data_IF_373666968849
#
_entry.id   IF_373666968849
#
_cell.length_a   1.000
_cell.length_b   1.000
_cell.length_c   1.000
_cell.angle_alpha   90.00
_cell.angle_beta   90.00
_cell.angle_gamma   90.00
#
_symmetry.space_group_name_H-M   'P 1'
#
loop_
_entity.id
_entity.type
_entity.pdbx_description
1 polymer ?
#
# COMPACT_ATOMS: atom_id res chain seq x y z
N UNK A 1 18.41 12.89 4.76
CA UNK A 1 20.40 13.02 3.93
C UNK A 1 20.84 11.62 4.22
N UNK A 2 21.78 11.16 2.85
CA UNK A 2 22.82 10.16 3.49
C UNK A 2 24.09 10.66 3.63
N UNK A 3 24.31 10.81 4.23
CA UNK A 3 26.23 11.34 4.11
C UNK A 3 27.21 9.93 4.53
N UNK A 4 28.18 9.69 4.26
CA UNK A 4 29.70 8.83 4.51
C UNK A 4 30.41 9.59 5.81
N UNK A 5 30.53 9.30 6.63
CA UNK A 5 31.65 10.15 8.26
C UNK A 5 33.46 9.76 7.95
N UNK A 6 33.67 10.90 7.74
CA UNK A 6 35.07 10.63 7.07
C UNK A 6 35.91 10.64 8.60
N UNK A 7 35.62 10.63 9.92
CA UNK A 7 36.19 11.30 10.89
C UNK A 7 35.69 10.88 12.28
N UNK A 8 36.09 10.04 12.92
CA UNK A 8 35.44 9.24 14.51
C UNK A 8 34.96 7.90 14.56
N UNK A 9 34.73 7.28 15.55
CA UNK A 9 34.55 5.99 15.61
C UNK A 9 33.60 5.46 14.40
N UNK A 10 32.65 6.28 13.87
CA UNK A 10 32.10 5.56 12.77
C UNK A 10 32.47 5.93 11.38
N UNK A 11 33.56 6.29 11.14
CA UNK A 11 34.42 6.87 10.20
C UNK A 11 34.37 5.81 9.02
N UNK A 12 34.23 5.73 7.71
CA UNK A 12 33.93 5.03 6.99
C UNK A 12 32.15 4.30 6.79
N UNK A 13 31.35 4.62 7.89
CA UNK A 13 30.00 4.17 7.13
C UNK A 13 28.73 5.62 6.86
N UNK A 14 28.25 5.04 6.51
CA UNK A 14 26.87 5.58 5.70
C UNK A 14 25.78 5.80 6.74
N UNK A 15 25.51 6.76 7.37
CA UNK A 15 24.31 7.79 8.46
C UNK A 15 23.56 8.32 7.86
N UNK A 16 22.35 8.23 8.36
CA UNK A 16 21.53 9.02 7.94
C UNK A 16 21.31 10.40 8.89
N UNK A 17 21.45 11.72 8.42
CA UNK A 17 21.08 12.66 8.99
C UNK A 17 20.02 13.92 8.57
N UNK A 18 19.70 14.18 9.13
CA UNK A 18 18.45 15.79 8.98
C UNK A 18 19.30 16.11 7.90
N UNK A 19 18.50 17.24 6.77
CA UNK A 19 19.07 17.70 5.53
C UNK A 19 19.80 19.30 6.19
N UNK A 20 19.93 19.79 7.21
CA UNK A 20 20.39 20.82 7.95
C UNK A 20 21.47 20.55 8.64
N UNK A 21 21.91 19.34 8.96
CA UNK A 21 23.03 18.84 10.13
C UNK A 21 23.65 18.06 8.91
N UNK A 22 23.22 17.50 7.43
CA UNK A 22 23.98 17.33 6.63
C UNK A 22 24.86 18.18 5.95
N UNK A 23 24.18 19.13 5.84
CA UNK A 23 24.63 20.24 4.96
C UNK A 23 26.15 21.08 6.02
N UNK A 24 26.01 21.36 7.15
CA UNK A 24 26.54 21.41 7.99
C UNK A 24 27.99 20.75 8.39
N UNK A 25 27.94 19.57 8.58
CA UNK A 25 28.92 18.23 8.42
C UNK A 25 29.76 18.26 7.23
N UNK A 26 29.10 18.24 5.84
CA UNK A 26 29.96 18.29 4.50
C UNK A 26 30.94 19.78 4.40
N UNK A 27 30.37 21.05 5.02
CA UNK A 27 30.56 21.88 5.17
C UNK A 27 31.98 22.31 5.66
N UNK A 28 31.79 21.88 7.11
CA UNK A 28 33.05 21.21 8.01
C UNK A 28 33.85 20.17 7.66
N UNK A 29 33.80 19.67 6.78
CA UNK A 29 34.70 18.64 6.13
C UNK A 29 34.37 17.13 7.08
N UNK A 30 33.66 17.40 7.86
CA UNK A 30 33.54 16.08 8.92
C UNK A 30 32.29 15.17 8.53
N UNK A 31 32.05 14.86 6.94
CA UNK A 31 31.26 14.05 5.97
C UNK A 31 31.39 14.30 4.96
N UNK A 32 30.57 13.50 3.86
CA UNK A 32 30.64 13.45 2.37
C UNK A 32 29.54 12.89 2.14
N UNK A 33 28.50 13.82 1.07
CA UNK A 33 27.53 13.20 0.61
C UNK A 33 27.55 11.64 0.31
N UNK A 34 26.85 10.92 0.46
CA UNK A 34 27.20 9.13 0.19
C UNK A 34 26.37 9.34 -1.04
N UNK A 35 27.15 8.74 -2.48
CA UNK A 35 26.49 8.18 -3.30
C UNK A 35 25.34 7.49 -3.44
N UNK A 36 24.30 7.10 -4.55
CA UNK A 36 23.26 6.11 -4.65
C UNK A 36 23.66 4.63 -4.20
N UNK A 37 24.71 4.30 -5.06
CA UNK A 37 25.61 3.03 -5.20
C UNK A 37 26.22 2.53 -3.73
N UNK A 38 26.26 3.11 -3.14
CA UNK A 38 26.97 3.74 -1.46
C UNK A 38 25.81 3.03 -0.23
N UNK A 39 24.74 4.15 -0.63
CA UNK A 39 23.36 3.48 0.09
C UNK A 39 22.71 2.50 0.15
N UNK A 40 22.76 2.12 -1.61
CA UNK A 40 21.77 0.33 -1.63
C UNK A 40 22.86 -0.31 -1.17
N UNK A 41 24.74 -0.97 -0.85
CA UNK A 41 24.87 -1.13 -0.35
C UNK A 41 24.84 -1.76 0.91
N UNK A 42 25.02 -0.51 1.86
CA UNK A 42 24.16 0.00 2.78
C UNK A 42 23.15 -0.70 3.81
N UNK A 43 21.91 -0.99 2.41
CA UNK A 43 20.86 -1.49 2.73
C UNK A 43 19.85 -0.45 2.97
N UNK A 44 20.60 1.24 2.91
CA UNK A 44 19.77 1.97 3.62
C UNK A 44 18.57 2.82 2.56
N UNK A 45 17.26 2.19 2.41
CA UNK A 45 16.26 2.73 1.40
C UNK A 45 15.96 3.90 2.03
N UNK A 46 15.72 4.82 0.90
CA UNK A 46 15.70 5.80 1.83
C UNK A 46 14.37 5.96 1.78
N UNK A 47 13.62 6.68 3.19
CA UNK A 47 12.63 6.86 3.67
C UNK A 47 11.75 7.89 3.03
N UNK A 48 11.02 7.67 2.05
CA UNK A 48 10.07 8.35 1.72
C UNK A 48 9.29 9.55 2.31
N UNK A 49 10.05 10.80 2.86
CA UNK A 49 9.74 11.98 3.93
C UNK A 49 8.15 11.93 3.37
N UNK A 50 7.08 11.39 4.02
CA UNK A 50 5.90 11.93 3.95
C UNK A 50 6.00 13.31 3.94
N UNK A 51 5.52 13.99 2.52
CA UNK A 51 5.43 15.09 2.51
C UNK A 51 3.74 15.15 2.60
N UNK A 52 3.44 16.29 3.51
CA UNK A 52 2.48 16.44 3.40
C UNK A 52 1.72 17.48 2.39
N UNK A 53 0.85 16.93 1.47
CA UNK A 53 0.23 17.70 0.27
C UNK A 53 0.27 19.00 0.48
N UNK A 54 0.72 19.81 -0.39
CA UNK A 54 0.70 20.90 -0.85
C UNK A 54 -0.75 21.74 -0.44
N UNK A 55 -1.38 22.62 -0.26
CA UNK A 55 -2.25 23.18 -0.31
C UNK A 55 -2.94 23.00 -1.59
N UNK A 56 -2.37 23.13 -2.99
CA UNK A 56 -2.50 23.37 -4.14
C UNK A 56 -2.60 21.80 -4.45
N UNK A 57 -2.69 20.88 -4.15
CA UNK A 57 -1.90 19.39 -4.75
C UNK A 57 -3.27 18.74 -4.31
N UNK A 58 -3.73 18.03 -5.63
CA UNK A 58 -4.87 17.10 -5.53
C UNK A 58 -4.51 16.03 -4.61
N UNK A 59 -5.55 15.07 -4.03
CA UNK A 59 -5.50 13.89 -3.33
C UNK A 59 -4.97 13.05 -4.64
N UNK A 60 -4.44 11.50 -3.93
CA UNK A 60 -3.96 10.69 -4.86
C UNK A 60 -4.18 10.64 -6.13
N UNK A 61 -3.81 10.45 -7.47
CA UNK A 61 -4.32 10.03 -8.49
C UNK A 61 -5.40 11.03 -9.15
N UNK A 62 -5.86 11.84 -8.60
CA UNK A 62 -6.98 12.53 -9.12
C UNK A 62 -6.10 13.79 -9.39
N UNK A 63 -6.94 14.52 -10.37
CA UNK A 63 -6.63 16.02 -11.05
C UNK A 63 -8.02 16.68 -11.61
N UNK A 64 -7.96 17.88 -10.90
CA UNK A 64 -8.79 19.23 -11.15
C UNK A 64 -8.46 20.19 -12.49
N UNK A 65 -9.62 19.64 -13.34
CA UNK A 65 -9.77 20.20 -15.18
C UNK A 65 -10.78 21.29 -14.57
N UNK A 66 -10.30 22.61 -15.32
CA UNK A 66 -11.49 23.52 -15.31
C UNK A 66 -12.50 23.39 -16.26
N UNK A 67 -13.95 22.76 -16.06
CA UNK A 67 -14.70 22.75 -17.04
C UNK A 67 -15.26 23.95 -17.55
N UNK A 68 -16.16 23.15 -18.71
CA UNK A 68 -16.99 24.46 -20.15
C UNK A 68 -17.72 25.40 -19.58
N UNK A 69 -18.45 25.08 -18.17
CA UNK A 69 -19.49 25.67 -17.41
C UNK A 69 -19.11 26.96 -16.37
N UNK A 70 -17.59 27.16 -16.44
CA UNK A 70 -16.77 27.42 -14.95
C UNK A 70 -17.02 26.88 -14.36
N UNK A 71 -15.97 26.19 -12.99
CA UNK A 71 -15.40 25.65 -12.06
C UNK A 71 -14.59 24.67 -12.54
N UNK A 72 -14.72 23.53 -11.55
CA UNK A 72 -13.66 22.61 -11.79
C UNK A 72 -14.03 21.08 -11.77
N UNK A 73 -13.55 19.99 -12.56
CA UNK A 73 -14.35 18.79 -12.66
C UNK A 73 -12.97 17.72 -11.89
N UNK A 74 -13.36 16.36 -11.36
CA UNK A 74 -13.07 15.75 -10.92
C UNK A 74 -12.14 14.58 -11.14
N UNK A 75 -11.14 14.68 -11.73
CA UNK A 75 -11.27 13.73 -12.77
C UNK A 75 -9.83 12.85 -12.34
N UNK A 76 -10.43 11.36 -12.35
CA UNK A 76 -9.68 10.24 -11.45
C UNK A 76 -8.37 9.97 -13.20
N UNK A 77 -7.24 8.87 -12.36
CA UNK A 77 -6.00 8.73 -13.75
C UNK A 77 -6.45 8.33 -14.46
N UNK A 78 -7.66 7.36 -14.84
CA UNK A 78 -7.86 7.16 -16.09
C UNK A 78 -9.16 7.83 -16.93
N UNK A 79 -9.32 9.08 -16.68
CA UNK A 79 -9.49 10.43 -17.26
C UNK A 79 -11.18 11.01 -17.09
N UNK A 80 -11.44 9.85 -16.11
CA UNK A 80 -13.60 9.67 -16.03
C UNK A 80 -13.96 10.48 -14.93
N UNK A 81 -14.17 11.29 -15.18
CA UNK A 81 -15.04 12.77 -14.48
C UNK A 81 -15.91 12.03 -13.64
N UNK A 82 -15.55 12.36 -12.22
CA UNK A 82 -16.07 11.65 -10.84
C UNK A 82 -17.34 12.81 -9.94
N UNK A 83 -17.47 13.80 -10.23
CA UNK A 83 -18.19 14.93 -9.64
C UNK A 83 -19.65 14.90 -11.01
N UNK A 84 -20.63 14.79 -9.97
CA UNK A 84 -21.97 14.89 -10.77
C UNK A 84 -22.77 16.29 -10.63
N UNK A 85 -22.15 17.23 -9.61
CA UNK A 85 -22.36 18.00 -9.65
C UNK A 85 -21.20 19.45 -10.11
N UNK A 86 -21.73 20.79 -10.25
CA UNK A 86 -20.94 22.01 -10.52
C UNK A 86 -19.97 22.24 -8.95
N UNK A 87 -18.39 22.05 -9.18
CA UNK A 87 -17.45 22.72 -8.20
C UNK A 87 -17.19 24.23 -8.47
N UNK A 88 -17.42 24.73 -7.77
CA UNK A 88 -16.87 26.58 -8.28
C UNK A 88 -15.52 26.57 -8.20
N UNK A 89 -14.82 25.98 -7.44
CA UNK A 89 -13.70 26.56 -7.12
C UNK A 89 -12.49 24.93 -7.18
N UNK A 90 -11.30 25.27 -6.73
CA UNK A 90 -10.18 24.21 -6.71
C UNK A 90 -10.46 23.76 -5.35
N UNK A 91 -10.69 25.15 -4.11
CA UNK A 91 -10.86 23.96 -2.56
C UNK A 91 -12.49 23.01 -2.93
N UNK A 92 -13.38 23.57 -3.68
CA UNK A 92 -14.22 22.75 -3.56
C UNK A 92 -14.20 21.54 -3.83
N UNK A 93 -13.46 21.13 -5.40
CA UNK A 93 -12.90 20.06 -5.67
C UNK A 93 -11.77 19.19 -4.72
N UNK A 94 -11.26 20.06 -4.18
CA UNK A 94 -10.58 19.22 -3.21
C UNK A 94 -10.96 18.27 -1.86
N UNK A 95 -11.82 19.28 -1.31
CA UNK A 95 -12.38 18.88 -0.82
C UNK A 95 -13.86 17.69 -1.03
N UNK A 96 -14.15 17.62 -2.08
CA UNK A 96 -14.79 15.97 -3.14
C UNK A 96 -13.84 15.29 -3.21
N UNK A 97 -12.63 15.77 -3.36
CA UNK A 97 -11.61 14.50 -3.52
C UNK A 97 -11.29 13.98 -2.67
N UNK A 98 -11.26 14.62 -1.61
CA UNK A 98 -10.99 14.33 0.01
C UNK A 98 -12.45 13.21 0.65
N UNK A 99 -13.56 13.70 0.40
CA UNK A 99 -14.48 13.24 0.91
C UNK A 99 -14.49 11.79 0.19
N UNK A 100 -14.54 11.63 -1.38
CA UNK A 100 -14.66 10.48 -2.03
C UNK A 100 -13.34 9.55 -1.97
N UNK A 101 -12.19 10.06 -1.20
CA UNK A 101 -10.99 9.27 -0.96
C UNK A 101 -11.62 8.64 0.79
N UNK A 102 -11.67 9.40 1.56
CA UNK A 102 -12.45 9.19 2.71
C UNK A 102 -13.33 7.99 2.71
N UNK A 103 -14.35 7.74 2.03
CA UNK A 103 -15.41 6.78 1.59
C UNK A 103 -14.56 5.93 0.83
N UNK A 104 -14.02 6.16 0.10
CA UNK A 104 -13.46 4.59 -0.19
C UNK A 104 -12.48 3.94 0.59
N UNK A 105 -11.77 4.28 1.52
CA UNK A 105 -11.00 4.13 2.52
C UNK A 105 -12.38 3.70 3.30
N UNK A 106 -13.01 4.35 3.81
CA UNK A 106 -14.15 3.97 4.33
C UNK A 106 -15.04 2.33 4.21
N UNK A 107 -14.86 2.34 3.05
CA UNK A 107 -14.76 0.59 2.56
C UNK A 107 -14.13 -0.31 2.60
N UNK A 108 -12.62 0.16 2.60
CA UNK A 108 -11.53 -0.60 3.00
C UNK A 108 -11.48 -1.04 4.46
N UNK A 109 -12.34 0.48 5.54
CA UNK A 109 -12.34 0.37 6.87
C UNK A 109 -13.10 -0.61 7.33
N UNK A 110 -14.27 -0.92 6.96
CA UNK A 110 -15.25 -1.57 7.57
C UNK A 110 -15.33 -3.19 7.09
N UNK A 111 -13.99 -3.71 7.11
CA UNK A 111 -13.65 -5.36 7.02
C UNK A 111 -12.56 -5.13 8.01
N UNK A 112 -12.47 -3.90 9.16
CA UNK A 112 -11.26 -3.92 10.08
C UNK A 112 -11.93 -3.67 11.66
N UNK A 113 -12.92 -4.31 11.77
CA UNK A 113 -13.15 -4.61 13.27
C UNK A 113 -13.52 -5.91 13.92
N UNK A 114 -12.19 -6.34 14.58
CA UNK A 114 -11.71 -7.64 15.20
C UNK A 114 -11.06 -8.50 14.56
N UNK A 115 -9.49 -7.88 14.87
CA UNK A 115 -8.41 -9.16 14.67
C UNK A 115 -7.64 -8.53 15.20
N UNK A 116 -7.34 -8.81 16.63
CA UNK A 116 -6.03 -9.10 17.06
C UNK A 116 -4.67 -10.41 16.31
N UNK A 117 -3.92 -10.07 16.59
CA UNK A 117 -2.67 -11.07 15.93
C UNK A 117 -2.74 -12.15 15.32
N UNK A 118 -3.71 -12.10 14.35
CA UNK A 118 -3.75 -13.63 13.86
C UNK A 118 -2.98 -14.33 13.59
N UNK A 119 -2.22 -15.52 14.19
CA UNK A 119 -1.98 -16.74 14.18
C UNK A 119 -2.10 -17.01 12.47
N UNK A 120 -1.51 -17.60 11.25
CA UNK A 120 -1.94 -16.93 9.76
C UNK A 120 -3.03 -18.60 9.95
N UNK A 121 -4.17 -18.09 9.41
CA UNK A 121 -5.93 -18.23 10.19
C UNK A 121 -5.50 -20.06 8.97
N UNK A 122 -5.49 -20.58 9.68
CA UNK A 122 -6.06 -22.13 9.20
C UNK A 122 -7.82 -21.33 8.12
N UNK A 123 -8.01 -21.47 7.24
CA UNK A 123 -9.50 -21.03 6.79
C UNK A 123 -10.84 -22.70 7.48
N UNK A 124 -11.20 -22.19 8.44
CA UNK A 124 -12.02 -22.78 9.38
C UNK A 124 -12.86 -23.32 8.13
N UNK A 125 -12.80 -24.70 7.21
CA UNK A 125 -13.56 -25.01 5.99
C UNK A 125 -14.99 -25.56 6.80
N UNK A 126 -14.73 -26.00 8.13
CA UNK A 126 -15.83 -26.04 8.63
C UNK A 126 -17.26 -24.92 8.57
N UNK A 127 -17.03 -23.89 8.59
CA UNK A 127 -17.94 -22.51 9.27
C UNK A 127 -18.25 -22.59 7.74
N UNK A 128 -17.57 -22.83 6.73
CA UNK A 128 -18.36 -22.44 5.37
C UNK A 128 -19.20 -23.49 4.67
N UNK A 129 -20.06 -22.70 4.12
CA UNK A 129 -21.39 -23.97 3.36
C UNK A 129 -20.67 -24.28 2.41
N UNK A 130 -21.41 -25.73 1.85
CA UNK A 130 -21.05 -26.43 0.61
C UNK A 130 -20.89 -25.61 -0.27
N UNK A 131 -21.54 -24.87 -1.17
CA UNK A 131 -21.61 -23.76 -1.99
C UNK A 131 -20.06 -22.56 -2.30
N UNK A 132 -19.87 -22.38 -0.78
CA UNK A 132 -19.23 -21.53 -0.76
C UNK A 132 -17.13 -22.39 -0.91
N UNK A 133 -17.35 -23.90 -0.31
CA UNK A 133 -16.16 -24.81 -0.29
C UNK A 133 -15.86 -25.05 -2.17
N UNK A 134 -17.44 -25.30 -2.68
CA UNK A 134 -16.98 -25.30 -4.02
C UNK A 134 -15.95 -24.07 -5.14
N UNK A 135 -16.78 -23.38 -4.76
CA UNK A 135 -16.30 -21.95 -4.99
C UNK A 135 -14.78 -21.95 -4.79
N UNK A 136 -14.67 -22.13 -3.51
CA UNK A 136 -12.69 -21.96 -3.42
C UNK A 136 -12.43 -23.42 -3.60
N UNK A 137 -12.62 -24.26 -3.88
CA UNK A 137 -12.50 -25.46 -4.70
C UNK A 137 -11.80 -24.92 -6.17
N UNK A 138 -12.90 -24.48 -6.77
CA UNK A 138 -12.44 -23.91 -8.33
C UNK A 138 -11.58 -22.85 -8.66
N UNK A 139 -11.61 -21.74 -7.38
CA UNK A 139 -10.71 -20.09 -7.70
C UNK A 139 -9.34 -21.04 -7.24
N UNK A 140 -9.10 -22.10 -6.64
CA UNK A 140 -7.81 -22.41 -6.75
C UNK A 140 -7.60 -23.71 -7.28
N UNK A 141 -8.66 -23.78 -8.36
CA UNK A 141 -8.54 -25.13 -9.34
C UNK A 141 -8.10 -26.25 -8.89
N UNK A 142 -8.71 -26.73 -7.39
CA UNK A 142 -9.08 -27.68 -6.74
C UNK A 142 -10.25 -28.69 -7.24
N UNK A 143 -9.92 -29.92 -7.84
CA UNK A 143 -11.23 -30.66 -8.60
C UNK A 143 -11.68 -31.41 -7.10
N UNK A 144 -13.10 -31.10 -7.17
CA UNK A 144 -14.01 -31.75 -5.56
C UNK A 144 -15.12 -32.38 -6.59
N UNK A 145 -15.00 -32.82 -7.77
CA UNK A 145 -16.31 -33.29 -8.49
C UNK A 145 -16.32 -34.79 -7.74
N UNK A 146 -15.02 -35.55 -6.98
CA UNK A 146 -15.44 -36.59 -6.59
C UNK A 146 -16.13 -36.61 -5.37
N UNK A 147 -16.58 -35.61 -4.65
CA UNK A 147 -16.94 -35.32 -3.03
C UNK A 147 -18.29 -35.41 -3.05
N UNK A 148 -18.68 -36.03 -2.06
CA UNK A 148 -20.11 -36.78 -1.91
C UNK A 148 -20.66 -36.09 -0.37
N UNK A 149 -19.93 -35.42 0.17
CA UNK A 149 -20.33 -35.20 1.45
C UNK A 149 -19.02 -33.45 1.43
N UNK A 150 -20.35 -32.64 2.46
CA UNK A 150 -19.43 -31.55 2.73
C UNK A 150 -17.49 -31.70 3.15
N UNK A 151 -18.16 -32.70 4.14
CA UNK A 151 -16.55 -33.04 4.79
C UNK A 151 -15.37 -33.97 3.85
N UNK A 152 -15.84 -34.46 2.45
CA UNK A 152 -14.88 -34.63 1.39
C UNK A 152 -14.64 -33.65 1.23
N UNK A 153 -15.31 -32.67 0.67
CA UNK A 153 -15.07 -31.00 -0.02
C UNK A 153 -14.03 -30.74 1.05
N UNK A 154 -14.18 -30.05 2.19
CA UNK A 154 -13.04 -30.01 3.38
C UNK A 154 -11.87 -30.38 3.38
N UNK A 155 -12.01 -31.91 2.93
CA UNK A 155 -10.25 -33.07 3.27
C UNK A 155 -9.68 -32.87 2.27
N UNK A 156 -10.62 -32.57 0.57
CA UNK A 156 -9.54 -32.21 -0.36
C UNK A 156 -9.01 -30.59 -0.13
N UNK A 157 -9.78 -29.83 0.16
CA UNK A 157 -9.18 -28.62 -0.07
C UNK A 157 -8.08 -28.66 1.36
N UNK A 158 -8.20 -28.79 2.50
CA UNK A 158 -6.89 -29.13 3.56
C UNK A 158 -5.47 -29.68 3.03
N UNK A 159 -6.29 -31.32 2.20
CA UNK A 159 -5.11 -31.74 1.58
C UNK A 159 -4.19 -30.64 0.55
N UNK A 160 -4.58 -30.33 -0.70
CA UNK A 160 -4.51 -29.32 -1.17
C UNK A 160 -3.65 -28.19 -0.64
N UNK A 161 -3.94 -27.71 0.32
CA UNK A 161 -3.62 -26.75 0.88
C UNK A 161 -1.57 -27.06 1.76
N UNK A 162 -2.04 -28.02 2.26
CA UNK A 162 -1.14 -28.99 2.95
C UNK A 162 0.08 -29.24 1.69
N UNK A 163 -0.23 -30.05 0.78
CA UNK A 163 0.42 -29.82 -0.55
C UNK A 163 1.34 -29.20 -1.06
N UNK A 164 0.40 -27.83 -1.07
CA UNK A 164 0.94 -26.38 -1.81
C UNK A 164 2.12 -25.81 -0.72
N UNK A 165 2.14 -26.02 0.71
CA UNK A 165 3.03 -25.75 1.70
C UNK A 165 4.06 -26.64 1.72
N UNK A 166 4.44 -27.50 1.77
CA UNK A 166 5.15 -28.48 1.50
C UNK A 166 5.89 -28.22 0.38
N UNK A 167 5.37 -27.72 -0.62
CA UNK A 167 6.04 -27.18 -2.31
C UNK A 167 7.07 -26.32 -2.58
N UNK A 168 6.55 -25.25 -1.53
CA UNK A 168 7.57 -24.15 -1.49
C UNK A 168 7.88 -24.02 -0.30
N UNK A 169 9.12 -25.22 0.45
CA UNK A 169 9.61 -25.18 1.53
C UNK A 169 10.81 -26.19 0.42
#
# INVERSE_FOLDING_TARGET
MFVRQLIGREAGKIITLPYSAATSSIAMGTCVAATDEEIAEAGLLEVEVFRHPSPEEMPRGLQAIPSLGGGFDVVDAGGVILNEGFLPNLPAARSFAVDLIAAQSTTDADASELAEPETPELIDFEKLTRGELEALAADRGIDVAGARTKADVVAALQAALKAASEAQA
#
